data_IF_822586556656
#
_entry.id   IF_822586556656
#
_cell.length_a   1.000
_cell.length_b   1.000
_cell.length_c   1.000
_cell.angle_alpha   90.00
_cell.angle_beta   90.00
_cell.angle_gamma   90.00
#
_symmetry.space_group_name_H-M   'P 1'
#
loop_
_entity.id
_entity.type
_entity.pdbx_description
1 polymer ?
#
# COMPACT_ATOMS: atom_id res chain seq x y z
N UNK A 1 0.07 -5.97 33.73
CA UNK A 1 0.59 -6.77 32.75
C UNK A 1 -0.28 -6.63 31.30
N UNK A 2 -1.35 -6.15 31.28
CA UNK A 2 -1.63 -5.91 29.92
C UNK A 2 -1.42 -4.52 29.34
N UNK A 3 -0.88 -3.93 29.65
CA UNK A 3 0.02 -2.68 29.13
C UNK A 3 1.63 -3.36 28.53
N UNK A 4 2.51 -4.11 29.53
CA UNK A 4 3.87 -5.09 29.23
C UNK A 4 3.19 -5.95 28.04
N UNK A 5 2.54 -6.51 27.99
CA UNK A 5 1.97 -7.43 27.11
C UNK A 5 1.67 -7.04 25.19
N UNK A 6 0.82 -5.70 25.13
CA UNK A 6 0.96 -4.60 24.63
C UNK A 6 2.49 -3.96 24.11
N UNK A 7 3.19 -3.79 24.93
CA UNK A 7 4.56 -2.84 24.66
C UNK A 7 5.27 -4.28 23.82
N UNK A 8 5.33 -5.33 24.29
CA UNK A 8 6.37 -6.42 24.11
C UNK A 8 5.38 -6.96 22.46
N UNK A 9 4.70 -6.92 22.45
CA UNK A 9 4.03 -7.16 21.12
C UNK A 9 3.93 -6.30 20.20
N UNK A 10 3.78 -5.11 20.61
CA UNK A 10 3.79 -3.86 19.25
C UNK A 10 6.00 -3.82 19.08
N UNK A 11 6.59 -4.10 19.71
CA UNK A 11 8.17 -4.04 19.73
C UNK A 11 8.05 -5.10 18.49
N UNK A 12 7.85 -6.10 19.07
CA UNK A 12 7.33 -7.82 18.43
C UNK A 12 7.14 -7.09 16.64
N UNK A 13 5.89 -6.68 16.99
CA UNK A 13 5.17 -6.28 15.38
C UNK A 13 6.21 -5.36 14.49
N UNK A 14 6.31 -4.62 14.76
CA UNK A 14 7.82 -3.64 13.92
C UNK A 14 9.16 -4.00 14.23
N UNK A 15 9.25 -4.65 14.59
CA UNK A 15 10.79 -5.26 14.06
C UNK A 15 10.29 -6.36 13.17
N UNK A 16 9.23 -7.16 13.24
CA UNK A 16 9.07 -8.27 12.35
C UNK A 16 8.60 -7.41 11.10
N UNK A 17 7.79 -6.40 11.21
CA UNK A 17 7.38 -5.65 9.51
C UNK A 17 8.61 -5.20 8.88
N UNK A 18 9.31 -4.28 9.88
CA UNK A 18 10.54 -3.88 9.38
C UNK A 18 11.33 -5.28 8.72
N UNK A 19 11.84 -6.15 9.50
CA UNK A 19 12.66 -6.95 8.85
C UNK A 19 12.45 -8.12 7.56
N UNK A 20 10.85 -7.86 7.55
CA UNK A 20 10.22 -8.78 6.39
C UNK A 20 10.44 -7.65 4.86
N UNK A 21 9.91 -6.20 5.50
CA UNK A 21 10.29 -5.51 4.40
C UNK A 21 11.52 -5.11 3.92
N UNK A 22 12.45 -5.55 4.89
CA UNK A 22 13.70 -5.09 4.27
C UNK A 22 14.23 -6.21 3.08
N UNK A 23 13.92 -7.73 3.82
CA UNK A 23 14.62 -8.79 2.73
C UNK A 23 13.31 -9.02 1.87
N UNK A 24 11.93 -8.91 1.72
CA UNK A 24 11.36 -8.60 0.31
C UNK A 24 11.89 -7.55 -0.38
N UNK A 25 12.05 -6.60 -0.16
CA UNK A 25 12.67 -5.15 -0.82
C UNK A 25 14.10 -5.44 -1.41
N UNK A 26 14.88 -6.12 -0.69
CA UNK A 26 15.97 -6.65 -0.93
C UNK A 26 15.77 -7.82 -2.22
N UNK A 27 15.05 -9.33 -2.07
CA UNK A 27 14.70 -9.86 -2.49
C UNK A 27 13.94 -9.50 -4.11
N UNK A 28 12.80 -8.69 -3.80
CA UNK A 28 12.67 -7.75 -5.15
C UNK A 28 13.72 -7.13 -6.05
N UNK A 29 14.73 -6.39 -5.37
CA UNK A 29 15.54 -5.90 -6.70
C UNK A 29 16.54 -6.67 -7.00
N UNK A 30 16.76 -8.08 -6.48
CA UNK A 30 17.71 -9.30 -6.76
C UNK A 30 16.91 -9.73 -8.32
N UNK A 31 15.58 -9.99 -8.08
CA UNK A 31 14.71 -10.63 -8.67
C UNK A 31 14.36 -9.79 -9.85
N UNK A 32 14.27 -8.39 -9.99
CA UNK A 32 14.09 -7.48 -11.00
C UNK A 32 14.87 -6.81 -11.64
N UNK A 33 16.01 -7.11 -11.66
CA UNK A 33 17.18 -6.68 -12.50
C UNK A 33 17.19 -6.57 -13.73
N UNK A 34 16.59 -7.81 -14.19
CA UNK A 34 16.86 -7.99 -15.92
C UNK A 34 15.14 -8.12 -15.99
N UNK A 35 14.61 -8.00 -15.62
CA UNK A 35 12.70 -7.62 -15.62
C UNK A 35 12.41 -6.43 -16.69
N UNK A 36 11.80 -6.49 -17.21
CA UNK A 36 11.21 -5.15 -17.87
C UNK A 36 9.27 -4.70 -17.18
N UNK A 37 9.10 -5.57 -16.04
CA UNK A 37 7.99 -5.10 -15.16
C UNK A 37 8.23 -5.33 -14.11
N UNK A 38 9.25 -4.83 -13.29
CA UNK A 38 9.93 -4.54 -11.75
C UNK A 38 9.19 -4.64 -10.82
N UNK A 39 8.33 -3.73 -11.40
CA UNK A 39 6.44 -3.20 -10.46
C UNK A 39 5.96 -4.53 -9.66
N UNK A 40 6.17 -5.29 -10.67
CA UNK A 40 4.90 -6.47 -11.05
C UNK A 40 5.74 -7.81 -9.80
N UNK A 41 7.03 -7.73 -10.07
CA UNK A 41 7.93 -8.60 -9.12
C UNK A 41 7.74 -8.07 -7.65
N UNK A 42 7.90 -6.99 -7.57
CA UNK A 42 7.82 -6.08 -6.28
C UNK A 42 6.51 -6.25 -5.59
N UNK A 43 5.04 -5.94 -6.52
CA UNK A 43 4.09 -6.45 -5.89
C UNK A 43 3.71 -7.63 -5.35
N UNK A 44 4.42 -8.77 -6.27
CA UNK A 44 4.47 -10.30 -6.21
C UNK A 44 5.12 -10.62 -4.40
N UNK A 45 6.01 -10.41 -4.59
CA UNK A 45 7.06 -10.71 -3.36
C UNK A 45 5.94 -9.86 -2.20
N UNK A 46 6.19 -8.61 -2.53
CA UNK A 46 5.51 -7.33 -1.04
C UNK A 46 4.05 -8.67 -0.50
N UNK A 47 3.14 -9.31 -1.78
CA UNK A 47 2.02 -9.81 -1.36
C UNK A 47 2.30 -11.29 -0.59
N UNK A 48 3.22 -11.63 -0.99
CA UNK A 48 3.67 -13.05 -0.10
C UNK A 48 4.20 -12.90 0.95
N UNK A 49 5.38 -11.83 1.43
CA UNK A 49 5.34 -11.04 2.57
C UNK A 49 4.35 -10.80 3.64
N UNK A 50 4.04 -9.56 2.78
CA UNK A 50 2.91 -9.49 4.12
C UNK A 50 1.70 -10.66 4.36
N UNK A 51 1.50 -11.42 3.38
CA UNK A 51 0.80 -12.90 4.18
C UNK A 51 1.70 -13.44 4.89
N UNK A 52 2.96 -13.72 5.03
CA UNK A 52 3.83 -14.26 5.82
C UNK A 52 3.35 -13.40 7.27
N UNK A 53 3.37 -12.05 6.83
CA UNK A 53 3.62 -11.17 8.23
C UNK A 53 2.17 -11.05 8.89
N UNK A 54 1.05 -10.93 8.07
CA UNK A 54 -0.12 -11.46 8.77
C UNK A 54 -0.43 -13.21 9.73
N UNK A 55 0.12 -13.94 8.86
CA UNK A 55 0.51 -15.45 9.96
C UNK A 55 1.22 -15.11 11.12
N UNK A 56 2.69 -14.66 10.99
CA UNK A 56 3.21 -14.68 11.93
C UNK A 56 2.66 -13.88 13.07
N UNK A 57 1.69 -13.01 13.31
CA UNK A 57 0.93 -12.08 14.13
C UNK A 57 -0.02 -12.76 14.72
N UNK A 58 -0.36 -13.84 14.03
CA UNK A 58 -1.74 -14.85 14.52
C UNK A 58 -2.78 -14.24 14.14
N UNK A 59 -2.78 -12.76 13.36
CA UNK A 59 -4.05 -12.28 12.61
C UNK A 59 -5.28 -12.95 11.89
N UNK A 60 -5.96 -13.18 11.79
CA UNK A 60 -7.59 -13.86 11.31
C UNK A 60 -7.81 -12.91 10.28
N UNK A 61 -8.04 -12.33 8.73
CA UNK A 61 -8.45 -11.18 8.14
C UNK A 61 -9.77 -12.37 7.47
N UNK A 62 -10.42 -11.51 7.39
CA UNK A 62 -11.95 -12.56 6.71
C UNK A 62 -12.19 -11.46 5.71
N UNK A 63 -12.51 -12.00 4.70
CA UNK A 63 -12.59 -11.08 3.66
C UNK A 63 -13.99 -11.72 2.99
N UNK A 64 -14.66 -10.44 2.36
CA UNK A 64 -16.30 -10.58 1.62
C UNK A 64 -16.12 -10.10 0.42
N UNK A 65 -16.76 -10.13 -0.53
CA UNK A 65 -16.98 -9.90 -1.87
C UNK A 65 -15.79 -9.99 -2.86
N UNK A 66 -14.86 -10.50 -2.60
CA UNK A 66 -13.96 -10.88 -3.84
C UNK A 66 -13.82 -11.20 -4.91
N UNK A 67 -15.19 -11.61 -5.12
CA UNK A 67 -15.98 -12.00 -6.64
C UNK A 67 -16.64 -10.72 -7.11
N UNK A 68 -16.58 -9.99 -6.40
CA UNK A 68 -16.97 -8.58 -7.00
C UNK A 68 -15.61 -7.75 -7.76
N UNK A 69 -14.36 -8.19 -7.23
CA UNK A 69 -13.41 -7.65 -8.13
C UNK A 69 -13.14 -8.13 -10.16
N UNK A 70 -13.62 -7.24 -10.79
CA UNK A 70 -13.53 -7.34 -12.21
C UNK A 70 -12.36 -8.23 -12.12
N UNK A 71 -11.82 -9.33 -13.22
CA UNK A 71 -10.56 -9.62 -13.37
C UNK A 71 -9.65 -9.08 -14.78
N UNK A 72 -10.16 -8.51 -15.91
CA UNK A 72 -9.84 -8.20 -17.26
C UNK A 72 -9.96 -6.73 -17.90
N UNK A 73 -9.72 -6.04 -16.36
CA UNK A 73 -9.79 -4.85 -16.30
C UNK A 73 -8.99 -3.88 -15.03
N UNK A 74 -8.87 -2.98 -15.03
CA UNK A 74 -7.88 -1.90 -14.03
C UNK A 74 -8.89 -1.36 -13.20
N UNK A 75 -8.64 -1.44 -12.22
CA UNK A 75 -10.31 -0.78 -10.91
C UNK A 75 -9.17 -0.02 -10.23
N UNK A 76 -10.25 1.05 -9.45
CA UNK A 76 -9.74 1.75 -8.68
C UNK A 76 -10.40 1.45 -7.39
N UNK A 77 -9.56 0.58 -6.30
CA UNK A 77 -9.83 0.56 -4.97
C UNK A 77 -9.90 1.70 -4.34
N UNK A 78 -11.45 2.12 -3.55
CA UNK A 78 -11.23 3.23 -2.32
C UNK A 78 -11.29 2.41 -0.83
N UNK A 79 -10.52 2.84 0.05
CA UNK A 79 -10.70 2.50 0.87
C UNK A 79 -10.62 3.25 2.16
N UNK A 80 -11.17 3.73 3.61
CA UNK A 80 -11.15 4.46 4.47
C UNK A 80 -9.52 3.51 5.05
N UNK A 81 -8.33 4.64 5.45
CA UNK A 81 -7.07 4.70 6.50
C UNK A 81 -7.19 4.94 7.62
N UNK A 82 -7.43 3.82 8.11
CA UNK A 82 -7.05 3.70 9.97
C UNK A 82 -6.08 3.33 10.19
N UNK A 83 -5.15 2.83 10.12
CA UNK A 83 -4.06 2.57 10.27
C UNK A 83 -2.69 2.00 8.92
N UNK A 84 -1.67 1.85 9.97
CA UNK A 84 -0.76 1.31 8.91
C UNK A 84 -0.59 0.45 8.69
N UNK A 85 -1.47 -0.87 8.49
CA UNK A 85 -2.22 -2.13 8.80
C UNK A 85 -2.51 -1.99 7.36
N UNK A 86 -3.29 -1.20 6.91
CA UNK A 86 -4.13 -0.73 5.89
C UNK A 86 -3.10 -0.95 4.66
N UNK A 87 -2.07 -0.71 4.48
CA UNK A 87 -0.76 -1.03 3.23
C UNK A 87 -0.95 -2.25 3.45
N UNK A 88 -0.46 -2.83 4.57
CA UNK A 88 -0.03 -4.57 4.25
C UNK A 88 -1.27 -5.40 4.22
N UNK A 89 -2.38 -5.20 4.57
CA UNK A 89 -3.53 -5.73 4.19
C UNK A 89 -4.26 -5.45 2.65
N UNK A 90 -3.89 -4.35 2.09
CA UNK A 90 -3.86 -4.22 0.37
C UNK A 90 -3.18 -5.11 -0.04
N UNK A 91 -1.69 -5.02 0.08
CA UNK A 91 -0.73 -6.07 -0.47
C UNK A 91 -1.26 -7.05 0.01
N UNK A 92 -1.54 -7.59 0.57
CA UNK A 92 -1.65 -9.46 0.36
C UNK A 92 -2.81 -9.57 0.52
N UNK A 93 -3.79 -8.89 0.39
CA UNK A 93 -5.54 -9.66 -0.01
C UNK A 93 -5.85 -8.75 -1.04
N UNK A 94 -5.88 -7.72 -1.89
CA UNK A 94 -5.86 -7.49 -3.37
C UNK A 94 -5.23 -8.38 -4.00
N UNK A 95 -5.96 -9.12 -4.94
CA UNK A 95 -5.38 -10.22 -5.63
C UNK A 95 -4.81 -9.62 -7.38
N UNK A 96 -5.25 -8.61 -7.27
CA UNK A 96 -4.02 -7.95 -8.56
C UNK A 96 -2.97 -6.85 -8.42
N UNK A 97 -2.22 -6.86 -8.86
CA UNK A 97 -1.04 -5.89 -9.51
C UNK A 97 -1.77 -4.39 -9.36
N UNK A 98 -1.00 -3.38 -8.01
CA UNK A 98 -1.53 -2.19 -8.18
C UNK A 98 -0.88 -1.40 -7.80
N UNK A 99 -0.90 0.45 -7.59
CA UNK A 99 -0.01 1.07 -7.35
C UNK A 99 -0.74 2.00 -6.08
N UNK A 100 -0.17 2.29 -5.34
CA UNK A 100 0.05 3.21 -4.34
C UNK A 100 -0.67 5.03 -4.64
N UNK A 101 -1.14 5.85 -4.26
CA UNK A 101 -1.03 6.88 -4.44
C UNK A 101 -0.90 7.75 -2.57
N UNK A 102 0.30 8.11 -2.75
CA UNK A 102 1.05 8.03 -1.53
C UNK A 102 1.38 10.03 -2.05
N UNK A 103 1.54 10.50 -0.24
CA UNK A 103 2.38 11.76 0.00
C UNK A 103 3.93 11.90 -1.14
N UNK A 104 4.04 12.83 -1.53
CA UNK A 104 4.88 13.49 -2.79
C UNK A 104 6.04 13.06 -1.19
N UNK A 105 6.01 13.58 0.17
CA UNK A 105 7.37 13.59 0.82
C UNK A 105 7.93 11.98 0.78
N UNK A 106 6.55 11.46 1.08
CA UNK A 106 7.45 9.70 1.23
C UNK A 106 8.37 9.10 0.37
N UNK A 107 8.53 9.94 -0.54
CA UNK A 107 9.64 9.65 -2.02
C UNK A 107 10.72 10.43 -2.01
N UNK A 108 10.80 11.26 -1.21
CA UNK A 108 12.13 11.63 -0.46
C UNK A 108 12.84 11.26 0.53
N UNK A 109 12.21 10.37 1.28
CA UNK A 109 12.41 9.29 2.44
C UNK A 109 14.26 8.47 1.48
N UNK A 110 15.18 8.57 2.42
CA UNK A 110 15.85 7.08 1.43
C UNK A 110 15.56 6.20 1.41
N UNK A 111 15.80 5.09 1.02
CA UNK A 111 15.66 3.89 0.25
C UNK A 111 13.84 3.92 0.34
N UNK A 112 13.08 4.41 1.48
CA UNK A 112 11.89 4.40 1.29
C UNK A 112 11.17 4.47 -0.26
N UNK A 113 11.78 5.77 -0.59
CA UNK A 113 10.88 6.89 -1.65
C UNK A 113 12.03 5.55 -2.74
N UNK A 114 12.85 5.05 -2.70
CA UNK A 114 13.65 3.88 -4.42
C UNK A 114 12.95 3.04 -4.51
N UNK A 115 12.48 2.70 -3.10
CA UNK A 115 11.43 1.56 -2.74
C UNK A 115 10.05 1.74 -4.05
N UNK A 116 9.76 2.58 -3.25
CA UNK A 116 8.23 3.34 -3.96
C UNK A 116 8.32 3.58 -5.80
N UNK A 117 9.30 4.36 -5.53
CA UNK A 117 9.34 4.21 -7.44
C UNK A 117 9.20 2.93 -7.77
N UNK A 118 10.67 2.16 -7.31
CA UNK A 118 10.62 0.41 -8.12
C UNK A 118 9.44 -0.19 -8.25
N UNK A 119 8.51 -0.03 -6.82
CA UNK A 119 7.18 -0.56 -7.31
C UNK A 119 5.74 -0.32 -7.73
N UNK A 120 6.16 1.13 -8.20
CA UNK A 120 5.66 1.50 -9.47
C UNK A 120 4.52 2.90 -9.01
N UNK A 121 4.57 2.97 -7.06
CA UNK A 121 3.83 3.80 -6.92
C UNK A 121 3.90 5.03 -7.20
N UNK A 122 2.58 5.96 -6.82
CA UNK A 122 2.34 7.32 -7.54
C UNK A 122 2.63 8.63 -6.46
N UNK A 123 3.67 9.27 -6.29
CA UNK A 123 3.65 10.43 -5.74
C UNK A 123 2.38 11.31 -5.41
N UNK A 124 1.44 11.81 -4.70
CA UNK A 124 0.86 13.15 -4.74
C UNK A 124 0.76 14.09 -3.60
N UNK A 125 1.10 15.90 -4.24
CA UNK A 125 1.10 16.69 -3.73
C UNK A 125 -0.32 17.11 -3.21
N UNK A 126 -0.53 17.29 -1.95
CA UNK A 126 -1.78 17.61 -1.55
C UNK A 126 -2.22 18.79 -0.72
N UNK A 127 -1.44 20.25 -1.28
CA UNK A 127 -1.09 21.54 -0.88
C UNK A 127 -2.34 22.46 -1.43
N UNK A 128 -3.16 21.75 -2.84
CA UNK A 128 -3.72 22.46 -3.92
C UNK A 128 -5.08 20.90 -4.22
N UNK A 129 -6.24 21.47 -3.76
CA UNK A 129 -7.21 20.30 -4.04
C UNK A 129 -7.51 19.96 -5.88
N UNK A 130 -7.29 20.90 -6.72
CA UNK A 130 -7.66 21.07 -7.67
C UNK A 130 -6.28 19.80 -8.15
N UNK A 131 -4.98 20.74 -7.81
CA UNK A 131 -3.38 19.96 -8.44
C UNK A 131 -3.68 18.50 -7.93
N UNK A 132 -4.38 17.62 -6.51
CA UNK A 132 -4.41 16.59 -6.43
C UNK A 132 -5.61 15.97 -7.15
N UNK A 133 -6.65 16.56 -7.34
CA UNK A 133 -7.50 15.86 -8.48
C UNK A 133 -6.53 15.66 -9.63
N UNK A 134 -6.13 16.73 -10.31
CA UNK A 134 -5.49 16.54 -11.44
C UNK A 134 -4.03 15.43 -11.92
N UNK A 135 -3.37 15.25 -10.34
CA UNK A 135 -2.03 14.20 -10.60
C UNK A 135 -2.90 12.58 -10.39
N UNK A 136 -4.27 12.76 -9.71
CA UNK A 136 -5.23 11.92 -9.55
C UNK A 136 -5.65 11.40 -11.21
N UNK A 137 -6.03 11.96 -11.28
CA UNK A 137 -6.57 12.12 -13.35
C UNK A 137 -5.25 11.51 -13.85
N UNK A 138 -4.20 12.50 -14.01
CA UNK A 138 -2.82 11.87 -14.36
C UNK A 138 -2.36 10.57 -14.63
N UNK A 139 -2.54 10.27 -12.95
CA UNK A 139 -2.22 8.89 -12.55
C UNK A 139 -3.45 7.93 -13.69
N UNK A 140 -4.95 8.10 -13.18
CA UNK A 140 -5.62 7.41 -13.52
C UNK A 140 -5.76 7.09 -15.32
N UNK A 141 -5.15 8.37 -15.89
CA UNK A 141 -4.57 8.30 -17.36
C UNK A 141 -3.26 7.10 -17.91
N UNK A 142 -2.68 7.44 -17.00
CA UNK A 142 -1.09 6.53 -17.25
C UNK A 142 -1.00 4.97 -16.92
N UNK A 143 -2.57 4.75 -15.95
CA UNK A 143 -3.25 3.58 -15.64
C UNK A 143 -3.26 2.68 -17.26
N UNK A 144 -3.55 3.25 -18.11
CA UNK A 144 -3.60 2.74 -19.80
C UNK A 144 -3.04 1.05 -19.91
N UNK A 145 -2.73 0.42 -19.05
CA UNK A 145 -1.48 -0.62 -19.01
C UNK A 145 -1.71 -1.25 -17.77
N UNK A 146 -2.55 -1.85 -17.82
CA UNK A 146 -3.09 -2.96 -17.00
C UNK A 146 -2.18 -2.98 -15.29
N UNK A 147 -2.70 -1.55 -14.75
CA UNK A 147 -2.68 -1.82 -13.11
C UNK A 147 -3.58 -0.95 -12.38
N UNK A 148 -4.31 -1.77 -11.45
CA UNK A 148 -4.86 -1.00 -10.70
C UNK A 148 -4.68 -0.20 -9.49
N UNK A 149 -5.29 0.90 -8.90
CA UNK A 149 -5.29 1.63 -7.91
C UNK A 149 -5.54 1.33 -6.49
N UNK A 150 -4.90 1.72 -5.50
CA UNK A 150 -5.77 2.06 -4.25
C UNK A 150 -4.88 3.43 -3.89
N UNK A 151 -6.63 3.59 -3.69
CA UNK A 151 -6.88 5.50 -2.79
C UNK A 151 -7.00 5.28 -1.52
N UNK A 152 -6.58 5.66 -0.97
CA UNK A 152 -7.49 6.10 0.76
C UNK A 152 -7.41 7.94 0.54
N UNK A 153 -8.98 7.97 0.42
CA UNK A 153 -9.43 9.39 -0.01
C UNK A 153 -9.27 10.56 1.07
N UNK A 154 -8.99 9.96 2.10
CA UNK A 154 -9.03 11.01 3.67
C UNK A 154 -7.35 11.39 3.95
N UNK A 155 -6.76 11.24 2.98
CA UNK A 155 -5.18 11.77 2.66
C UNK A 155 -4.72 11.82 4.03
N UNK A 156 -5.06 11.49 5.27
CA UNK A 156 -4.27 11.21 6.81
C UNK A 156 -5.32 10.09 7.80
N UNK A 157 -4.24 9.53 8.39
CA UNK A 157 -4.86 7.84 8.80
C UNK A 157 -6.09 8.75 9.90
N UNK A 158 -6.99 8.32 10.43
CA UNK A 158 -8.07 8.46 11.08
C UNK A 158 -7.17 8.69 12.84
N UNK A 159 -7.39 9.70 13.56
CA UNK A 159 -6.81 9.68 14.87
C UNK A 159 -8.13 8.72 15.92
N UNK A 160 -8.69 8.54 15.43
CA UNK A 160 -10.03 8.27 16.56
C UNK A 160 -11.30 7.16 16.37
N UNK A 161 -11.02 6.53 15.17
CA UNK A 161 -11.68 5.59 14.23
C UNK A 161 -12.66 6.04 13.26
N UNK A 162 -13.09 6.45 13.63
CA UNK A 162 -14.10 7.47 12.51
C UNK A 162 -13.51 7.89 11.51
N UNK A 163 -14.23 7.46 10.21
CA UNK A 163 -14.51 7.94 9.09
C UNK A 163 -13.97 9.46 8.60
N UNK A 164 -12.73 9.44 8.40
CA UNK A 164 -12.29 10.95 8.13
C UNK A 164 -13.15 11.95 7.37
N UNK A 165 -13.11 12.98 7.07
CA UNK A 165 -14.12 13.52 5.76
C UNK A 165 -13.22 13.84 4.83
N UNK A 166 -13.34 13.08 3.52
CA UNK A 166 -12.92 12.55 2.69
C UNK A 166 -12.18 14.15 2.04
N UNK A 167 -11.14 14.51 2.45
CA UNK A 167 -10.92 15.78 1.89
C UNK A 167 -10.37 16.07 -0.10
N UNK A 168 -10.64 14.59 -0.46
CA UNK A 168 -9.98 14.39 -1.94
C UNK A 168 -10.93 14.85 -3.13
N UNK A 169 -12.48 14.99 -2.75
CA UNK A 169 -13.56 15.67 -3.65
C UNK A 169 -13.89 16.80 -3.24
N UNK A 170 -13.37 17.88 -2.36
CA UNK A 170 -14.15 19.37 -2.19
C UNK A 170 -13.27 20.14 -2.94
#
# INVERSE_FOLDING_TARGET
MHKTYQIIFTVYSWTLFVSLWMFSTLMAVILSIDTKKKENVFNTIERVFSRIAFKLLGMQVKIQGIENIPKDEPVIFISNHQSMMDIKLSLAFIPTNFSFISKDTVFHVPILGAYMVASGHIPIQRTDDRKAYETLLTAIRKLSSRKSLVVFPEGTRSEDGNLAHGNLWQ
#
